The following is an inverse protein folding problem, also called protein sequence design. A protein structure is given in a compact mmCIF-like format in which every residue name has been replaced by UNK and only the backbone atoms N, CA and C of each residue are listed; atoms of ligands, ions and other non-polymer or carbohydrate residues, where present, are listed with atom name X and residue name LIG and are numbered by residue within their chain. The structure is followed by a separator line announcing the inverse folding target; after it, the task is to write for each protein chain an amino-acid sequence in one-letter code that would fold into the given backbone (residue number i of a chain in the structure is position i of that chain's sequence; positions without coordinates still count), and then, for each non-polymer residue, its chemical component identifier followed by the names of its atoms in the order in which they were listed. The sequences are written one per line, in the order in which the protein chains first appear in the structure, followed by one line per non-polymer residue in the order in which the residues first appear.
data_IF_348382768145
#
_entry.id   IF_348382768145
#
_cell.length_a   1.000
_cell.length_b   1.000
_cell.length_c   1.000
_cell.angle_alpha   90.00
_cell.angle_beta   90.00
_cell.angle_gamma   90.00
#
_symmetry.space_group_name_H-M   'P 1'
#
loop_
_entity.id
_entity.type
_entity.pdbx_description
1 polymer ?
#
# COMPACT_ATOMS: atom_id res chain seq x y z
N UNK A 1 -15.32 13.76 -1.68
CA UNK A 1 -14.85 14.85 -0.79
C UNK A 1 -13.96 15.52 -1.68
N UNK A 2 -13.52 16.93 -1.78
CA UNK A 2 -12.79 17.95 -2.18
C UNK A 2 -11.54 18.24 -1.31
N UNK A 3 -11.74 17.44 -0.57
CA UNK A 3 -10.46 17.48 0.06
C UNK A 3 -9.47 16.49 0.75
N UNK A 4 -8.01 16.58 0.47
CA UNK A 4 -7.38 15.38 0.65
C UNK A 4 -7.69 14.49 2.05
N UNK A 5 -8.21 13.66 1.61
CA UNK A 5 -8.15 12.42 3.12
C UNK A 5 -7.05 11.31 2.92
N UNK A 6 -6.77 10.66 3.92
CA UNK A 6 -5.73 9.33 3.67
C UNK A 6 -7.00 7.98 4.30
N UNK A 7 -7.47 7.53 3.38
CA UNK A 7 -8.29 6.52 2.94
C UNK A 7 -7.50 5.17 4.16
N UNK A 8 -6.33 5.32 4.37
CA UNK A 8 -5.79 3.72 5.05
C UNK A 8 -6.31 3.96 6.49
N UNK A 9 -6.29 5.10 7.16
CA UNK A 9 -7.12 5.07 7.90
C UNK A 9 -8.68 4.44 8.42
N UNK A 10 -9.42 4.81 7.05
CA UNK A 10 -10.94 3.55 6.90
C UNK A 10 -10.88 2.30 7.48
N UNK A 11 -9.46 1.83 6.52
CA UNK A 11 -9.31 0.26 6.62
C UNK A 11 -8.80 -0.05 8.16
N UNK A 12 -8.10 0.86 8.59
CA UNK A 12 -7.18 0.12 10.06
C UNK A 12 -8.61 0.34 10.81
N UNK A 13 -9.41 1.78 10.61
CA UNK A 13 -10.47 1.22 11.57
C UNK A 13 -11.70 0.88 11.83
N UNK A 14 -12.08 0.47 10.19
CA UNK A 14 -12.98 -0.91 9.94
C UNK A 14 -12.49 -1.75 10.07
N UNK A 15 -11.23 -2.69 10.07
CA UNK A 15 -10.62 -3.49 10.23
C UNK A 15 -10.58 -4.47 8.50
N UNK A 16 -10.58 -3.84 7.40
CA UNK A 16 -10.61 -4.23 5.97
C UNK A 16 -9.66 -4.56 5.65
N UNK A 17 -9.29 -5.45 4.56
CA UNK A 17 -8.20 -5.48 4.21
C UNK A 17 -8.10 -4.62 3.10
N UNK A 18 -6.59 -3.77 2.65
CA UNK A 18 -6.23 -2.56 1.92
C UNK A 18 -5.07 -3.00 0.87
N UNK A 19 -5.45 -3.16 0.15
CA UNK A 19 -4.64 -3.14 -1.29
C UNK A 19 -3.98 -2.33 -2.05
N UNK A 20 -2.75 -1.68 -2.55
CA UNK A 20 -2.93 0.12 -3.02
C UNK A 20 -1.84 -1.01 -4.44
N UNK A 21 -2.33 -0.42 -5.58
CA UNK A 21 -1.89 -0.67 -6.95
C UNK A 21 -0.89 0.73 -7.12
N UNK A 22 0.20 0.47 -7.93
CA UNK A 22 1.36 1.13 -8.21
C UNK A 22 0.76 1.97 -9.80
N UNK A 23 0.55 1.46 -10.34
CA UNK A 23 0.30 1.61 -11.71
C UNK A 23 -1.00 0.95 -12.82
N UNK A 24 -1.52 1.02 -13.61
CA UNK A 24 -2.26 0.14 -14.62
C UNK A 24 -2.09 -1.08 -14.67
N UNK A 25 -1.41 -1.82 -15.06
CA UNK A 25 -1.00 -3.39 -14.71
C UNK A 25 -1.70 -4.12 -13.08
N UNK A 26 -0.66 -3.42 -12.46
CA UNK A 26 -0.83 -3.70 -10.78
C UNK A 26 -3.09 -3.93 -10.62
N UNK A 27 -3.16 -2.26 -11.13
CA UNK A 27 -4.96 -1.84 -11.33
C UNK A 27 -5.55 -3.23 -11.59
N UNK A 28 -5.14 -3.47 -12.62
CA UNK A 28 -6.38 -5.17 -13.40
C UNK A 28 -5.70 -6.50 -12.25
N UNK A 29 -4.32 -6.67 -11.73
CA UNK A 29 -3.76 -7.99 -11.27
C UNK A 29 -4.41 -7.51 -9.56
N UNK A 30 -3.97 -6.82 -9.54
CA UNK A 30 -4.64 -6.63 -7.74
C UNK A 30 -6.35 -6.42 -7.75
N UNK A 31 -7.27 -5.91 -9.01
CA UNK A 31 -8.95 -6.22 -8.86
C UNK A 31 -8.61 -7.89 -8.72
N UNK A 32 -7.92 -8.51 -9.91
CA UNK A 32 -8.73 -9.85 -9.23
C UNK A 32 -7.95 -10.44 -8.12
N UNK A 33 -7.15 -10.20 -7.72
CA UNK A 33 -6.68 -10.61 -6.45
C UNK A 33 -7.49 -9.86 -5.07
N UNK A 34 -8.26 -9.10 -5.38
CA UNK A 34 -9.05 -8.72 -4.75
C UNK A 34 -10.21 -9.56 -3.87
N UNK A 35 -11.13 -10.17 -5.03
CA UNK A 35 -11.80 -10.77 -5.08
C UNK A 35 -11.87 -12.53 -4.62
N UNK A 36 -10.57 -12.71 -5.00
CA UNK A 36 -10.08 -14.16 -4.19
C UNK A 36 -9.64 -14.03 -3.18
N UNK A 37 -9.25 -12.26 -2.84
CA UNK A 37 -8.60 -12.51 -1.04
C UNK A 37 -9.84 -11.95 -0.34
N UNK A 38 -10.95 -11.77 -0.62
CA UNK A 38 -12.34 -11.52 -0.28
C UNK A 38 -12.90 -12.43 0.22
N UNK A 39 -12.98 -13.58 -0.88
CA UNK A 39 -13.94 -14.99 -0.52
C UNK A 39 -12.89 -15.70 0.29
N UNK A 40 -11.24 -15.62 0.53
CA UNK A 40 -10.67 -16.41 1.53
C UNK A 40 -10.14 -15.97 2.68
N UNK A 41 -10.69 -14.76 3.10
CA UNK A 41 -10.50 -14.10 4.50
C UNK A 41 -12.15 -13.74 4.92
N UNK A 42 -13.40 -14.03 4.30
CA UNK A 42 -14.21 -13.52 4.52
C UNK A 42 -14.39 -12.36 4.69
N UNK A 43 -13.96 -11.13 3.64
CA UNK A 43 -13.63 -9.34 4.34
C UNK A 43 -13.57 -8.89 2.97
N UNK A 44 -14.75 -7.91 3.00
CA UNK A 44 -14.26 -6.90 1.87
C UNK A 44 -13.12 -6.23 1.28
N UNK A 45 -12.07 -6.48 0.45
CA UNK A 45 -10.94 -5.70 0.29
C UNK A 45 -10.71 -4.08 -0.25
N UNK A 46 -10.41 -3.95 0.34
CA UNK A 46 -10.47 -1.97 -0.77
C UNK A 46 -8.86 -2.02 -1.00
N UNK A 47 -9.55 -1.37 -2.61
CA UNK A 47 -8.45 -1.51 -3.85
C UNK A 47 -8.36 0.11 -3.41
N UNK A 48 -6.72 0.69 -3.40
CA UNK A 48 -7.06 1.96 -2.95
C UNK A 48 -6.49 2.35 -4.18
N UNK A 49 -6.85 3.78 -5.10
CA UNK A 49 -6.29 4.14 -5.67
C UNK A 49 -6.10 5.87 -5.87
N UNK A 50 -4.97 6.34 -5.85
CA UNK A 50 -4.43 7.92 -5.81
C UNK A 50 -4.75 8.37 -7.30
N UNK A 51 -4.95 9.51 -7.37
CA UNK A 51 -5.30 10.34 -8.39
C UNK A 51 -4.28 9.95 -9.20
N UNK A 52 -3.33 9.90 -9.77
CA UNK A 52 -2.37 9.97 -10.21
C UNK A 52 -2.46 8.16 -10.91
N UNK A 53 -2.54 7.71 -10.32
CA UNK A 53 -3.06 6.28 -10.76
C UNK A 53 -4.61 5.92 -11.19
N UNK A 54 -5.47 6.79 -11.07
CA UNK A 54 -6.69 6.46 -11.33
C UNK A 54 -6.49 7.33 -13.14
N UNK A 55 -6.15 8.08 -13.01
CA UNK A 55 -5.64 8.90 -14.47
C UNK A 55 -4.55 8.71 -15.57
N UNK A 56 -4.09 7.93 -14.74
CA UNK A 56 -2.97 7.37 -15.46
C UNK A 56 -3.29 6.37 -16.88
N UNK A 57 -2.66 6.20 -18.12
CA UNK A 57 -2.51 5.38 -18.97
C UNK A 57 -1.42 4.49 -19.47
N UNK A 58 -1.19 3.37 -19.15
CA UNK A 58 -0.52 2.20 -20.03
C UNK A 58 -0.95 0.62 -20.50
N UNK A 59 -0.16 0.56 -21.18
CA UNK A 59 -0.44 -0.58 -21.82
C UNK A 59 -0.09 -1.85 -20.80
N UNK A 60 -1.66 -2.61 -21.13
CA UNK A 60 -1.79 -3.32 -20.05
C UNK A 60 -1.80 -5.02 -20.92
N UNK A 61 -1.52 -5.80 -20.21
CA UNK A 61 -1.90 -7.23 -20.97
C UNK A 61 -2.89 -7.79 -20.83
N UNK A 62 -3.61 -8.32 -21.69
CA UNK A 62 -4.85 -8.71 -21.83
C UNK A 62 -5.00 -10.35 -21.62
N UNK A 63 -5.82 -10.86 -20.93
CA UNK A 63 -5.77 -12.29 -20.41
C UNK A 63 -7.24 -13.05 -21.13
N UNK A 64 -7.48 -14.43 -20.90
CA UNK A 64 -8.19 -15.08 -21.21
C UNK A 64 -9.86 -14.55 -19.98
N UNK A 65 -10.90 -14.49 -20.38
CA UNK A 65 -11.35 -14.26 -19.26
C UNK A 65 -11.47 -15.87 -18.33
N UNK A 66 -11.69 -15.63 -17.13
CA UNK A 66 -11.54 -17.16 -16.48
C UNK A 66 -13.21 -16.56 -15.84
N UNK A 67 -14.35 -18.11 -16.01
CA UNK A 67 -15.47 -18.42 -15.50
C UNK A 67 -15.17 -18.91 -14.00
N UNK A 68 -16.12 -18.54 -13.16
CA UNK A 68 -15.81 -18.91 -11.58
C UNK A 68 -17.47 -19.59 -11.23
N UNK A 69 -17.30 -20.90 -10.61
CA UNK A 69 -18.75 -21.31 -10.08
C UNK A 69 -19.22 -19.80 -9.26
N UNK A 70 -20.43 -19.61 -9.32
CA UNK A 70 -21.26 -18.69 -8.13
C UNK A 70 -21.09 -19.42 -6.53
N UNK A 71 -20.89 -18.51 -5.63
CA UNK A 71 -20.82 -19.58 -4.64
C UNK A 71 -22.06 -19.23 -4.03
N UNK A 72 -22.86 -20.89 -3.60
CA UNK A 72 -24.24 -19.90 -2.84
C UNK A 72 -24.54 -19.58 -2.07
N UNK A 73 -25.17 -18.28 -1.96
CA UNK A 73 -25.46 -17.76 -0.78
C UNK A 73 -26.32 -18.93 0.56
N UNK A 74 -25.49 -18.41 1.32
CA UNK A 74 -26.14 -19.21 2.67
C UNK A 74 -26.35 -18.35 3.58
N UNK A 75 -27.86 -18.60 4.22
CA UNK A 75 -28.89 -18.02 4.99
C UNK A 75 -27.89 -18.00 6.63
N UNK A 76 -27.45 -17.30 6.97
CA UNK A 76 -26.97 -17.33 8.22
C UNK A 76 -27.02 -15.87 8.82
N UNK A 77 -27.87 -15.93 9.89
CA UNK A 77 -28.40 -14.83 10.57
C UNK A 77 -27.68 -14.40 11.99
N UNK A 78 -27.02 -15.05 12.13
CA UNK A 78 -25.74 -15.18 13.44
C UNK A 78 -24.31 -14.42 12.66
N UNK A 79 -24.26 -14.82 11.28
CA UNK A 79 -22.98 -14.08 10.98
C UNK A 79 -23.36 -12.69 9.87
N UNK A 80 -24.57 -12.66 10.05
CA UNK A 80 -25.51 -11.38 9.09
C UNK A 80 -25.91 -9.96 9.57
N UNK A 81 -26.51 -10.22 10.68
CA UNK A 81 -27.51 -9.82 11.60
C UNK A 81 -26.72 -9.33 12.67
N UNK A 82 -26.46 -8.24 12.69
CA UNK A 82 -25.37 -7.62 13.83
C UNK A 82 -26.17 -7.17 15.09
N UNK A 83 -26.69 -7.96 15.73
CA UNK A 83 -27.35 -7.55 17.16
C UNK A 83 -26.49 -8.20 18.30
N UNK A 84 -26.36 -7.46 19.56
CA UNK A 84 -25.67 -7.49 20.86
C UNK A 84 -24.75 -8.72 20.62
N UNK A 85 -25.73 -9.66 21.07
CA UNK A 85 -25.29 -10.95 21.15
C UNK A 85 -24.82 -11.90 19.88
N UNK A 86 -24.73 -11.57 18.49
CA UNK A 86 -24.11 -12.04 17.40
C UNK A 86 -23.13 -10.79 17.62
N UNK A 87 -22.92 -9.80 17.68
CA UNK A 87 -21.79 -8.95 17.82
C UNK A 87 -20.54 -9.12 18.39
N UNK A 88 -20.74 -10.13 19.88
CA UNK A 88 -19.92 -10.07 20.71
C UNK A 88 -19.27 -11.36 20.14
N UNK A 89 -19.76 -12.49 19.54
CA UNK A 89 -19.56 -13.55 18.58
C UNK A 89 -18.07 -13.32 17.74
N UNK A 90 -18.53 -12.78 16.76
CA UNK A 90 -18.02 -12.28 16.03
C UNK A 90 -17.15 -11.27 15.97
N UNK A 91 -16.74 -10.46 17.25
CA UNK A 91 -15.34 -9.68 17.46
C UNK A 91 -14.54 -10.41 17.39
N UNK A 92 -14.32 -11.79 18.28
CA UNK A 92 -13.04 -12.34 18.00
C UNK A 92 -12.75 -13.01 16.64
N UNK A 93 -13.58 -13.24 15.94
CA UNK A 93 -13.62 -13.34 14.41
C UNK A 93 -13.01 -12.71 13.57
N UNK A 94 -13.23 -11.37 14.04
CA UNK A 94 -13.04 -10.56 13.29
C UNK A 94 -11.54 -10.32 13.46
N UNK A 95 -11.14 -10.50 14.67
CA UNK A 95 -9.71 -9.84 15.38
C UNK A 95 -8.29 -10.84 15.25
N UNK A 96 -9.35 -12.29 14.88
CA UNK A 96 -8.45 -13.94 14.26
C UNK A 96 -8.34 -13.59 12.73
N UNK A 97 -8.97 -12.81 12.00
CA UNK A 97 -8.93 -12.90 10.43
C UNK A 97 -8.26 -11.56 10.46
N UNK A 98 -7.87 -10.75 11.09
CA UNK A 98 -7.09 -9.80 10.48
C UNK A 98 -5.82 -10.19 11.00
N UNK A 99 -5.60 -10.91 11.89
CA UNK A 99 -4.21 -11.75 11.77
C UNK A 99 -3.41 -12.83 11.12
N UNK A 100 -4.92 -13.49 10.47
CA UNK A 100 -4.37 -14.32 9.57
C UNK A 100 -4.09 -13.53 8.42
N UNK A 101 -4.34 -12.33 8.20
CA UNK A 101 -4.46 -11.43 6.74
C UNK A 101 -3.03 -10.99 6.95
N UNK A 102 -2.41 -10.56 8.56
CA UNK A 102 -1.26 -9.79 8.53
C UNK A 102 -0.02 -11.18 8.38
N UNK A 103 -0.28 -12.55 8.73
CA UNK A 103 0.47 -13.61 8.34
C UNK A 103 0.66 -13.85 7.05
N UNK A 104 -0.29 -13.92 6.27
CA UNK A 104 -0.71 -14.03 4.47
C UNK A 104 0.37 -12.81 4.08
N UNK A 105 -0.04 -11.37 4.53
CA UNK A 105 0.82 -10.40 3.96
C UNK A 105 2.66 -10.43 4.41
N UNK A 106 3.05 -11.29 5.15
CA UNK A 106 4.90 -11.76 5.11
C UNK A 106 5.19 -12.12 3.95
N UNK A 107 4.38 -12.78 3.17
CA UNK A 107 5.10 -13.40 1.61
C UNK A 107 3.88 -13.55 0.73
N UNK A 108 2.90 -12.17 0.70
CA UNK A 108 2.14 -11.98 -0.17
C UNK A 108 2.72 -11.71 -1.32
N UNK A 109 2.38 -12.11 -2.39
CA UNK A 109 3.43 -11.57 -4.26
C UNK A 109 3.05 -10.60 -4.42
N UNK A 110 1.83 -9.66 -3.44
CA UNK A 110 1.69 -8.41 -4.01
C UNK A 110 2.45 -7.51 -3.29
N UNK A 111 3.31 -7.86 -2.12
CA UNK A 111 4.53 -7.04 -1.38
C UNK A 111 5.75 -7.59 -2.97
N UNK A 112 6.35 -6.41 -2.60
CA UNK A 112 7.93 -6.76 -3.74
C UNK A 112 8.81 -5.98 -3.35
N UNK A 113 10.17 -7.09 -3.19
CA UNK A 113 11.56 -6.79 -2.63
C UNK A 113 12.18 -6.72 -4.11
N UNK A 114 12.92 -5.40 -3.93
CA UNK A 114 14.18 -5.18 -4.83
C UNK A 114 15.25 -4.60 -4.34
N UNK A 115 16.42 -5.40 -4.16
CA UNK A 115 17.53 -5.38 -3.86
C UNK A 115 18.39 -5.12 -4.99
N UNK A 116 19.05 -3.78 -4.67
CA UNK A 116 19.82 -2.88 -5.37
C UNK A 116 21.56 -2.68 -4.31
N UNK A 117 21.39 -1.32 -4.58
CA UNK A 117 22.20 -0.62 -3.61
C UNK A 117 21.53 -0.74 -2.05
N UNK A 118 22.50 -1.22 -0.97
CA UNK A 118 21.73 -0.99 0.42
C UNK A 118 21.90 -0.18 1.10
N UNK A 119 23.18 1.19 0.24
CA UNK A 119 23.29 2.37 1.19
C UNK A 119 21.50 3.07 1.62
N UNK A 120 20.56 2.49 0.52
CA UNK A 120 19.15 3.78 0.83
C UNK A 120 18.62 2.41 -0.05
N UNK A 121 18.02 2.38 1.37
CA UNK A 121 16.20 1.47 1.68
C UNK A 121 14.93 2.69 1.44
N UNK A 122 14.17 2.25 0.53
CA UNK A 122 12.29 2.85 0.06
C UNK A 122 11.79 1.58 0.58
N UNK A 123 10.77 2.26 1.32
CA UNK A 123 9.56 1.24 1.76
C UNK A 123 8.56 2.46 1.48
N UNK A 124 7.32 2.20 0.43
CA UNK A 124 6.63 2.75 -0.12
C UNK A 124 6.05 1.88 -0.89
N UNK A 125 3.96 2.60 -1.27
CA UNK A 125 3.18 1.60 -1.66
C UNK A 125 2.48 3.12 -3.15
N UNK A 126 1.73 2.30 -3.84
CA UNK A 126 1.21 3.24 -5.22
C UNK A 126 2.01 3.82 -5.71
N UNK A 127 1.67 4.81 -6.01
CA UNK A 127 2.20 5.49 -7.18
C UNK A 127 3.48 5.97 -7.11
N UNK A 128 3.95 6.32 -5.24
CA UNK A 128 5.14 6.86 -4.72
C UNK A 128 6.21 5.87 -4.45
N UNK A 129 5.94 4.39 -5.09
CA UNK A 129 6.51 3.39 -5.59
C UNK A 129 7.22 3.94 -6.97
N UNK A 130 6.35 4.51 -8.36
CA UNK A 130 7.08 5.11 -9.09
C UNK A 130 8.20 6.43 -8.88
N UNK A 131 7.77 7.17 -8.34
CA UNK A 131 8.38 8.14 -8.31
C UNK A 131 9.81 8.11 -7.35
N UNK A 132 9.77 7.16 -6.16
CA UNK A 132 10.76 6.64 -5.88
C UNK A 132 11.59 5.94 -7.08
N UNK A 133 11.32 5.00 -7.70
CA UNK A 133 12.17 4.25 -9.10
C UNK A 133 12.52 4.99 -9.94
N UNK A 134 12.06 5.85 -10.30
CA UNK A 134 12.42 6.91 -11.51
C UNK A 134 13.63 7.50 -10.96
N UNK A 135 13.19 8.33 -9.65
CA UNK A 135 14.52 9.10 -9.28
C UNK A 135 15.80 8.32 -8.38
N UNK A 136 15.29 7.51 -8.12
CA UNK A 136 16.35 6.52 -7.48
C UNK A 136 17.34 5.38 -8.23
N UNK A 137 16.88 4.90 -8.86
CA UNK A 137 17.29 3.95 -10.23
C UNK A 137 17.57 2.83 -9.12
N UNK A 138 18.99 2.52 -9.51
CA UNK A 138 19.84 1.20 -8.86
C UNK A 138 20.30 1.55 -7.80
N UNK A 139 20.55 2.83 -7.30
CA UNK A 139 20.72 3.59 -6.40
C UNK A 139 20.56 3.33 -4.76
N UNK A 140 19.04 2.77 -4.88
CA UNK A 140 18.01 2.18 -3.79
C UNK A 140 17.76 0.79 -4.04
N UNK A 141 17.62 0.08 -2.88
CA UNK A 141 16.48 -0.92 -2.67
C UNK A 141 15.20 -0.56 -2.02
N UNK A 142 14.34 -1.53 -2.89
CA UNK A 142 12.93 -0.84 -2.29
C UNK A 142 12.25 -2.04 -2.14
N UNK A 143 11.34 -1.81 -0.78
CA UNK A 143 10.12 -2.68 -0.49
C UNK A 143 8.95 -2.11 -0.88
N UNK A 144 8.17 -2.69 -1.75
CA UNK A 144 6.89 -1.89 -2.17
C UNK A 144 6.03 -2.50 -2.02
N UNK A 145 5.19 -2.04 -0.93
CA UNK A 145 3.71 -2.31 -0.16
C UNK A 145 2.37 -2.87 -1.13
N UNK A 146 2.26 -3.64 -1.31
CA UNK A 146 1.18 -4.14 -1.82
C UNK A 146 -0.03 -4.29 -1.40
N UNK A 147 0.09 -4.13 -0.22
CA UNK A 147 -0.89 -5.05 0.92
C UNK A 147 -0.60 -3.85 1.96
N UNK A 148 -1.49 -2.60 2.33
CA UNK A 148 -1.11 -1.53 3.61
C UNK A 148 -2.05 -1.12 4.20
N UNK A 149 -2.82 -2.36 4.38
CA UNK A 149 -3.57 -2.70 5.46
C UNK A 149 -4.38 -4.20 5.60
N UNK A 150 -3.89 -5.27 6.38
CA UNK A 150 -2.73 -5.06 7.75
C UNK A 150 -1.21 -4.72 7.20
N UNK A 151 -0.17 -4.56 7.81
CA UNK A 151 0.86 -4.09 7.29
C UNK A 151 1.53 -5.27 7.54
N UNK A 152 2.86 -5.72 6.84
CA UNK A 152 3.14 -6.86 7.28
C UNK A 152 4.67 -6.62 7.76
N UNK A 153 4.89 -7.24 8.93
CA UNK A 153 6.00 -6.37 10.03
C UNK A 153 8.20 -7.08 9.94
N UNK A 154 7.28 -8.32 9.20
CA UNK A 154 8.48 -9.19 9.44
C UNK A 154 9.90 -8.78 8.26
N UNK A 155 8.58 -8.32 7.26
CA UNK A 155 9.87 -8.34 6.07
C UNK A 155 9.86 -7.03 5.71
N UNK A 156 9.45 -6.44 6.68
CA UNK A 156 9.63 -4.65 6.67
C UNK A 156 10.89 -4.51 7.44
N UNK A 157 11.20 -4.95 8.67
CA UNK A 157 11.96 -5.21 9.51
C UNK A 157 13.57 -5.93 8.86
N UNK A 158 13.47 -7.24 8.04
CA UNK A 158 14.44 -7.81 7.27
C UNK A 158 14.69 -7.24 6.36
N UNK A 159 13.93 -6.67 5.38
CA UNK A 159 14.38 -5.39 4.42
C UNK A 159 14.96 -4.48 5.45
N UNK A 160 14.65 -3.65 6.08
CA UNK A 160 15.09 -2.36 6.98
C UNK A 160 16.86 -2.87 7.21
N UNK A 161 16.73 -3.71 7.58
CA UNK A 161 18.60 -4.72 8.15
C UNK A 161 19.34 -4.86 7.31
N UNK A 162 18.81 -4.71 5.99
CA UNK A 162 19.87 -4.89 4.89
C UNK A 162 20.12 -3.92 4.53
N UNK A 163 19.66 -2.40 5.24
CA UNK A 163 20.07 -1.04 4.39
C UNK A 163 20.40 -0.09 5.73
N UNK A 164 21.55 0.97 4.92
CA UNK A 164 22.34 1.36 6.05
C UNK A 164 21.24 2.63 6.28
N UNK A 165 20.28 3.49 5.66
CA UNK A 165 19.82 4.37 6.20
C UNK A 165 18.17 4.01 5.13
N UNK A 166 16.97 3.86 5.87
CA UNK A 166 15.72 3.72 5.62
C UNK A 166 14.86 4.79 5.16
N UNK A 167 14.34 4.88 4.07
CA UNK A 167 13.19 5.93 3.81
C UNK A 167 12.22 5.29 3.73
N UNK A 168 10.60 6.19 4.45
CA UNK A 168 9.48 6.02 3.70
C UNK A 168 8.88 7.14 2.85
N UNK A 169 8.58 6.66 1.69
CA UNK A 169 8.52 7.61 1.03
C UNK A 169 6.29 7.19 0.08
N UNK A 170 5.53 8.71 1.08
CA UNK A 170 4.36 7.89 1.43
C UNK A 170 3.80 9.48 0.76
N UNK A 171 2.76 9.36 0.14
CA UNK A 171 1.30 10.58 0.19
C UNK A 171 0.99 10.58 1.14
N UNK A 172 0.02 11.68 1.76
CA UNK A 172 -0.93 11.70 3.09
C UNK A 172 -0.22 11.76 4.76
N UNK A 173 -0.54 11.03 4.86
CA UNK A 173 -0.71 11.00 6.38
C UNK A 173 0.99 10.10 6.47
N UNK A 174 1.68 9.62 7.62
CA UNK A 174 2.43 8.99 8.31
C UNK A 174 2.01 7.26 8.40
N UNK A 175 1.15 7.47 7.83
CA UNK A 175 0.68 5.65 8.14
C UNK A 175 1.72 4.72 8.23
N UNK A 176 2.49 4.33 7.21
CA UNK A 176 3.57 3.63 6.83
C UNK A 176 4.79 3.84 7.85
N UNK A 177 5.28 5.54 7.80
CA UNK A 177 6.18 5.62 8.78
C UNK A 177 5.91 5.09 9.90
N UNK A 178 4.41 5.38 10.79
CA UNK A 178 4.13 5.25 11.96
C UNK A 178 3.98 4.13 12.25
N UNK A 179 3.67 2.94 11.17
CA UNK A 179 3.39 1.45 11.75
C UNK A 179 5.10 0.87 11.94
N UNK A 180 6.21 1.47 11.03
CA UNK A 180 7.69 1.24 10.96
C UNK A 180 8.61 1.98 12.34
N UNK A 181 8.18 2.77 12.54
CA UNK A 181 8.15 3.23 13.72
C UNK A 181 7.36 2.61 15.17
N UNK A 182 6.44 2.53 15.24
CA UNK A 182 5.81 1.55 16.08
C UNK A 182 6.50 0.26 16.43
N UNK A 183 7.20 -0.37 15.36
CA UNK A 183 7.37 -2.03 15.41
C UNK A 183 8.95 -1.60 15.84
N UNK A 184 9.48 -0.78 16.23
CA UNK A 184 10.98 -0.18 16.20
C UNK A 184 11.92 -0.63 15.17
N UNK A 185 11.28 -0.04 13.83
CA UNK A 185 12.55 -0.23 12.36
C UNK A 185 12.62 1.71 12.44
N UNK A 186 13.89 2.00 12.05
CA UNK A 186 14.05 3.45 12.48
C UNK A 186 14.22 3.93 11.07
N UNK A 187 13.36 4.98 10.74
CA UNK A 187 12.83 5.76 9.12
C UNK A 187 13.13 6.76 9.19
N UNK A 188 12.98 7.19 8.26
CA UNK A 188 13.08 8.84 8.27
C UNK A 188 11.92 8.82 6.64
N UNK A 189 10.82 9.54 7.11
CA UNK A 189 9.36 10.04 6.69
C UNK A 189 9.65 11.27 6.44
N UNK A 190 7.82 11.65 7.21
CA UNK A 190 7.62 12.87 6.60
C UNK A 190 8.40 14.10 7.09
N UNK A 191 9.39 13.78 7.91
CA UNK A 191 10.74 14.79 8.06
C UNK A 191 11.23 15.13 7.10
N UNK A 192 11.26 14.79 5.74
CA UNK A 192 11.36 15.51 4.55
C UNK A 192 10.27 15.72 3.27
N UNK A 193 9.34 14.53 3.25
CA UNK A 193 8.35 15.13 2.93
C UNK A 193 6.74 15.47 3.15
N UNK A 194 5.88 16.36 2.75
CA UNK A 194 5.14 17.58 2.61
C UNK A 194 3.64 16.37 3.35
N UNK A 195 3.21 16.48 4.02
CA UNK A 195 1.78 15.91 4.36
C UNK A 195 0.54 16.15 3.67
N UNK A 196 0.95 17.13 2.66
CA UNK A 196 -0.31 17.99 1.74
C UNK A 196 0.24 17.95 0.18
N UNK A 197 -0.33 17.75 -0.69
CA UNK A 197 -0.46 17.58 -2.34
C UNK A 197 0.54 16.33 -2.62
N UNK A 198 0.99 16.42 -4.13
CA UNK A 198 1.41 15.59 -4.70
C UNK A 198 3.07 15.35 -4.21
N UNK A 199 3.67 14.13 -4.13
CA UNK A 199 4.93 13.93 -3.99
C UNK A 199 5.28 13.53 -5.90
N UNK A 200 6.53 13.93 -6.00
CA UNK A 200 7.14 13.56 -7.52
C UNK A 200 8.29 13.21 -7.55
N UNK A 201 9.15 12.21 -8.69
CA UNK A 201 10.40 11.68 -8.63
C UNK A 201 11.47 13.62 -8.48
N UNK A 202 11.38 14.63 -8.65
CA UNK A 202 11.82 15.29 -8.79
C UNK A 202 11.77 15.71 -7.33
N UNK A 203 11.30 15.87 -6.37
CA UNK A 203 10.89 16.03 -4.94
C UNK A 203 11.98 14.95 -4.38
N UNK A 204 11.85 13.58 -4.37
CA UNK A 204 12.09 12.20 -4.21
C UNK A 204 13.85 12.61 -4.63
N UNK A 205 14.10 13.05 -5.66
CA UNK A 205 16.17 13.07 -5.90
C UNK A 205 16.42 14.19 -5.27
N UNK A 206 15.70 15.54 -4.80
CA UNK A 206 15.87 16.95 -3.86
C UNK A 206 16.27 16.05 -2.74
N UNK A 207 15.52 15.33 -2.32
CA UNK A 207 15.16 15.18 -0.22
C UNK A 207 16.14 14.27 -0.55
N UNK A 208 16.65 13.36 -1.16
CA UNK A 208 17.20 12.19 -0.87
C UNK A 208 18.87 11.91 -1.68
N UNK A 209 18.93 12.64 -2.27
CA UNK A 209 20.00 12.83 -3.32
C UNK A 209 20.91 14.06 -3.41
N UNK A 210 20.42 15.51 -3.28
CA UNK A 210 20.11 16.70 -2.84
C UNK A 210 20.77 17.41 -4.15
N UNK A 211 20.10 16.35 -4.83
CA UNK A 211 19.68 16.83 -6.71
C UNK A 211 19.17 18.01 -6.91
N UNK A 212 19.86 19.81 -7.28
CA UNK A 212 18.51 20.72 -7.58
C UNK A 212 18.26 20.65 -9.12
N UNK A 213 16.84 20.36 -9.09
CA UNK A 213 16.61 20.20 -10.84
C UNK A 213 15.93 21.91 -10.87
N UNK A 214 16.44 22.31 -12.35
CA UNK A 214 16.02 23.53 -12.67
C UNK A 214 14.52 23.25 -13.29
N UNK A 215 14.03 24.14 -12.35
CA UNK A 215 12.86 23.83 -12.74
C UNK A 215 12.17 25.23 -13.87
N UNK A 216 11.68 24.22 -15.15
CA UNK A 216 11.19 25.42 -15.89
C UNK A 216 9.80 26.14 -15.42
N UNK A 217 10.42 27.24 -15.30
CA UNK A 217 9.02 28.58 -14.87
C UNK A 217 8.46 28.53 -15.84
N UNK A 218 7.38 28.23 -16.64
CA UNK A 218 6.22 28.88 -17.32
C UNK A 218 5.25 30.36 -16.87
N UNK A 219 5.98 31.65 -17.57
CA UNK A 219 5.86 32.13 -17.15
C UNK A 219 3.85 32.46 -17.55
N UNK A 220 2.99 32.74 -16.18
CA UNK A 220 1.50 32.55 -16.67
C UNK A 220 1.60 33.70 -17.56
N UNK A 221 0.67 33.85 -18.80
CA UNK A 221 0.39 34.78 -19.78
C UNK A 221 -1.11 34.88 -19.89
#
# INVERSE_FOLDING_TARGET
SQNEQDSRHHAIASKTMMIEPSDSGECKEFAKAAFELSEKFDVPVIVRLSTRVSHSQSAVELCEREERENIPYENNIQKYVMMPGNAIRRHPVVEARMKAIADYAETSPLNKVEMNDTKIGVITSGISYQYAKEALGDKASYLKLGIVNPMPIQIIKDFAAKCEKVYVIEELDDVIETHCKKNGVNVIGKELFSLMGEISQTIVAEKILGEKNEYITFEDN
#
